data_IF_037075251879
#
_entry.id   IF_037075251879
#
_cell.length_a   1.000
_cell.length_b   1.000
_cell.length_c   1.000
_cell.angle_alpha   90.00
_cell.angle_beta   90.00
_cell.angle_gamma   90.00
#
_symmetry.space_group_name_H-M   'P 1'
#
loop_
_entity.id
_entity.type
_entity.pdbx_description
1 polymer ?
#
# COMPACT_ATOMS: atom_id res chain seq x y z
N UNK A 1 -5.58 -34.00 -9.40
CA UNK A 1 -6.40 -32.86 -9.08
C UNK A 1 -6.22 -32.26 -8.29
N UNK A 2 -5.12 -31.62 -7.94
CA UNK A 2 -4.82 -30.36 -6.66
C UNK A 2 -5.79 -29.26 -6.90
N UNK A 3 -6.43 -28.88 -5.84
CA UNK A 3 -7.74 -27.87 -6.35
C UNK A 3 -6.46 -26.96 -5.21
N UNK A 4 -6.39 -26.07 -6.68
CA UNK A 4 -5.75 -24.61 -5.76
C UNK A 4 -6.80 -23.97 -5.06
N UNK A 5 -6.29 -24.16 -3.41
CA UNK A 5 -6.94 -23.21 -2.52
C UNK A 5 -6.96 -21.49 -3.00
N UNK A 6 -8.16 -21.21 -3.22
CA UNK A 6 -8.77 -19.55 -3.27
C UNK A 6 -8.13 -19.98 -1.56
N UNK A 7 -7.62 -18.52 -0.94
CA UNK A 7 -7.63 -18.16 0.67
C UNK A 7 -8.08 -17.13 0.56
N UNK A 8 -9.22 -16.92 0.38
CA UNK A 8 -9.85 -15.56 1.18
C UNK A 8 -9.39 -14.87 2.51
N UNK A 9 -8.60 -15.50 3.46
CA UNK A 9 -8.62 -15.26 4.59
C UNK A 9 -6.66 -14.37 4.62
N UNK A 10 -6.85 -14.22 3.63
CA UNK A 10 -5.03 -13.41 3.32
C UNK A 10 -5.69 -11.96 3.55
N UNK A 11 -5.05 -11.28 4.93
CA UNK A 11 -5.08 -10.64 5.70
C UNK A 11 -4.10 -8.90 5.57
N UNK A 12 -4.78 -8.31 5.29
CA UNK A 12 -3.90 -6.91 4.80
C UNK A 12 -3.82 -5.97 5.90
N UNK A 13 -3.33 -5.01 6.19
CA UNK A 13 -3.10 -4.13 7.04
C UNK A 13 -2.86 -2.59 6.58
N UNK A 14 -3.74 -1.69 7.06
CA UNK A 14 -3.50 -0.31 7.02
C UNK A 14 -3.18 0.31 8.58
N UNK A 15 -2.35 0.98 8.24
CA UNK A 15 -1.66 1.90 9.68
C UNK A 15 -1.90 3.49 8.59
N UNK A 16 -2.01 4.10 9.72
CA UNK A 16 -2.30 6.16 9.19
C UNK A 16 -1.32 6.48 9.75
N UNK A 17 0.02 6.89 9.49
CA UNK A 17 0.68 7.76 9.91
C UNK A 17 0.46 9.33 9.46
N UNK A 18 0.48 10.03 11.00
CA UNK A 18 0.07 11.90 10.57
C UNK A 18 2.05 12.36 10.76
N UNK A 19 2.30 13.05 9.95
CA UNK A 19 3.51 13.22 9.49
C UNK A 19 3.28 15.00 10.09
N UNK A 20 3.99 15.32 11.40
CA UNK A 20 4.33 17.20 11.79
C UNK A 20 5.34 17.43 11.04
N UNK A 21 5.40 18.80 10.93
CA UNK A 21 6.55 18.63 10.51
C UNK A 21 6.60 20.62 10.33
N UNK A 22 8.05 21.32 10.98
CA UNK A 22 8.39 22.13 11.74
C UNK A 22 9.23 22.69 10.81
N UNK A 23 9.05 24.01 10.20
CA UNK A 23 9.34 24.85 9.20
C UNK A 23 9.87 26.41 9.55
N UNK A 24 10.77 27.28 8.82
CA UNK A 24 10.51 28.28 9.66
C UNK A 24 9.78 29.42 8.54
N UNK A 25 8.96 28.50 7.32
CA UNK A 25 8.40 29.24 6.34
C UNK A 25 6.94 27.97 5.90
N UNK A 26 5.83 28.97 6.03
CA UNK A 26 4.81 28.25 5.65
C UNK A 26 5.02 27.15 4.42
N UNK A 27 4.98 26.08 4.19
CA UNK A 27 4.53 25.17 3.57
C UNK A 27 3.28 24.99 3.01
N UNK A 28 3.65 25.15 1.74
CA UNK A 28 2.48 25.40 0.65
C UNK A 28 1.49 24.45 0.08
N UNK A 29 0.30 24.58 -0.07
CA UNK A 29 -0.75 23.68 0.30
C UNK A 29 -0.56 22.09 -0.77
N UNK A 30 0.76 22.27 -1.53
CA UNK A 30 0.40 20.91 -2.27
C UNK A 30 2.00 20.21 -1.97
N UNK A 31 2.37 19.47 -1.25
CA UNK A 31 3.46 18.59 -1.19
C UNK A 31 3.64 17.06 -1.28
N UNK A 32 4.47 16.47 -2.09
CA UNK A 32 4.53 15.35 -1.97
C UNK A 32 4.74 14.11 -1.04
N UNK A 33 4.84 13.29 -0.63
CA UNK A 33 4.87 12.19 0.17
C UNK A 33 7.04 12.37 0.16
N UNK A 34 7.31 12.48 -1.36
CA UNK A 34 8.81 12.29 -1.96
C UNK A 34 9.37 14.07 -1.32
N UNK A 35 8.73 15.17 -2.04
CA UNK A 35 9.21 16.32 -1.76
C UNK A 35 9.01 16.88 0.06
N UNK A 36 8.26 16.19 0.78
CA UNK A 36 8.40 16.22 2.30
C UNK A 36 9.36 15.43 2.63
N UNK A 37 9.88 14.26 2.26
CA UNK A 37 10.84 13.33 2.84
C UNK A 37 12.21 13.89 2.19
N UNK A 38 11.96 14.59 0.82
CA UNK A 38 13.73 15.30 1.17
C UNK A 38 13.68 16.45 1.82
N UNK A 39 12.83 17.46 1.90
CA UNK A 39 12.75 18.53 2.30
C UNK A 39 12.75 18.35 4.25
N UNK A 40 12.57 17.20 4.93
CA UNK A 40 12.96 16.56 6.05
C UNK A 40 14.56 16.14 6.22
N UNK A 41 14.86 15.78 4.83
CA UNK A 41 16.04 14.94 5.06
C UNK A 41 17.10 15.49 5.09
N UNK A 42 16.98 16.48 4.03
CA UNK A 42 18.41 17.11 3.36
C UNK A 42 18.00 18.78 3.33
N UNK A 43 16.64 19.48 3.84
CA UNK A 43 15.92 20.16 3.40
C UNK A 43 16.06 21.29 4.88
N UNK A 44 15.23 22.32 4.94
CA UNK A 44 15.47 23.39 5.76
C UNK A 44 13.58 22.87 6.91
N UNK A 45 13.75 22.02 6.86
CA UNK A 45 12.19 21.12 7.91
C UNK A 45 12.71 19.94 9.19
N UNK A 46 12.22 20.04 9.67
CA UNK A 46 12.65 18.70 10.51
C UNK A 46 11.25 18.03 10.85
N UNK A 47 10.82 16.93 10.88
CA UNK A 47 9.70 16.53 10.86
C UNK A 47 9.55 15.09 11.87
N UNK A 48 8.58 14.79 12.23
CA UNK A 48 8.17 13.08 13.09
C UNK A 48 7.02 12.89 13.12
N UNK A 49 6.81 11.77 12.61
CA UNK A 49 5.76 10.64 12.34
C UNK A 49 5.24 10.24 13.56
N UNK A 50 3.64 10.06 13.51
CA UNK A 50 3.07 9.37 14.55
C UNK A 50 1.80 8.61 13.90
N UNK A 51 1.74 7.67 15.23
CA UNK A 51 0.98 6.54 14.27
C UNK A 51 -0.42 6.43 14.94
N UNK A 52 -1.12 7.04 14.23
CA UNK A 52 -2.54 7.24 14.49
C UNK A 52 -3.21 6.23 15.12
N UNK A 53 -2.98 4.98 14.29
CA UNK A 53 -3.90 3.37 14.29
C UNK A 53 -3.53 2.60 13.19
N UNK A 54 -3.29 1.08 13.47
CA UNK A 54 -3.47 -0.06 12.64
C UNK A 54 -4.39 -0.66 12.93
N UNK A 55 -4.94 -1.57 11.75
CA UNK A 55 -6.13 -2.24 11.92
C UNK A 55 -5.87 -3.22 10.50
N UNK A 56 -6.34 -4.73 10.78
CA UNK A 56 -6.30 -5.59 9.88
C UNK A 56 -7.60 -5.32 9.59
N UNK A 57 -7.39 -5.10 7.80
CA UNK A 57 -8.26 -5.32 6.93
C UNK A 57 -8.30 -6.42 5.92
N UNK A 58 -9.77 -7.04 5.07
CA UNK A 58 -9.87 -7.70 4.13
C UNK A 58 -9.58 -7.07 2.63
N UNK A 59 -9.39 -8.19 1.72
CA UNK A 59 -8.97 -8.20 0.47
C UNK A 59 -9.71 -6.53 -0.43
N UNK A 60 -11.06 -6.79 0.00
CA UNK A 60 -12.19 -6.16 -0.91
C UNK A 60 -12.07 -4.71 -0.20
N UNK A 61 -11.37 -4.09 1.27
CA UNK A 61 -11.01 -2.75 1.63
C UNK A 61 -9.76 -2.67 1.33
N UNK A 62 -8.86 -3.65 1.15
CA UNK A 62 -7.44 -3.51 0.76
C UNK A 62 -7.97 -2.49 -1.17
N UNK A 63 -8.55 -3.37 -1.72
CA UNK A 63 -8.60 -3.16 -3.08
C UNK A 63 -9.18 -1.55 -2.81
N UNK A 64 -10.09 -1.36 -2.45
CA UNK A 64 -10.91 -0.11 -2.56
C UNK A 64 -9.64 0.78 -2.21
N UNK A 65 -9.03 1.13 -1.61
CA UNK A 65 -7.84 2.00 -0.54
C UNK A 65 -6.41 2.08 -1.58
N UNK A 66 -6.28 1.14 -1.90
CA UNK A 66 -5.26 0.96 -3.10
C UNK A 66 -5.96 1.83 -4.30
N UNK A 67 -7.18 1.86 -4.67
CA UNK A 67 -7.79 2.92 -5.75
C UNK A 67 -7.79 3.67 -5.26
N UNK A 68 -8.17 4.18 -4.27
CA UNK A 68 -7.83 5.73 -3.07
C UNK A 68 -6.98 6.42 -3.32
N UNK A 69 -5.60 5.52 -3.13
CA UNK A 69 -4.66 5.99 -2.87
C UNK A 69 -3.52 6.29 -4.38
N UNK A 70 -4.80 6.18 -5.69
CA UNK A 70 -4.08 6.22 -7.20
C UNK A 70 -3.34 5.01 -7.62
N UNK A 71 -3.62 3.83 -6.88
CA UNK A 71 -2.52 2.63 -6.93
C UNK A 71 -4.03 1.76 -7.23
N UNK A 72 -3.63 0.83 -8.32
CA UNK A 72 -4.07 -0.61 -9.01
C UNK A 72 -4.19 -1.96 -8.17
N UNK A 73 -4.94 -2.26 -7.86
CA UNK A 73 -5.59 -3.72 -6.68
C UNK A 73 -4.24 -4.75 -7.07
N UNK A 74 -4.07 -4.64 -8.44
CA UNK A 74 -3.05 -5.78 -8.81
C UNK A 74 -1.61 -5.95 -8.13
N UNK A 75 -1.35 -4.55 -7.55
CA UNK A 75 -0.11 -4.13 -6.72
C UNK A 75 0.13 -5.46 -5.39
N UNK A 76 -1.12 -5.38 -5.29
CA UNK A 76 -1.07 -6.94 -3.81
C UNK A 76 -1.49 -7.86 -4.59
N UNK A 77 -2.00 -8.24 -5.96
CA UNK A 77 -2.22 -9.25 -6.19
C UNK A 77 -3.58 -9.63 -6.35
N UNK A 78 -4.46 -8.55 -6.03
CA UNK A 78 -5.78 -8.70 -6.30
C UNK A 78 -6.49 -8.19 -7.16
N UNK A 79 -7.60 -8.57 -7.88
CA UNK A 79 -8.27 -8.33 -8.86
C UNK A 79 -9.63 -6.69 -7.84
N UNK A 80 -10.60 -6.06 -8.77
CA UNK A 80 -10.84 -4.48 -8.27
C UNK A 80 -11.87 -5.25 -6.77
N UNK A 81 -12.68 -6.49 -7.37
CA UNK A 81 -13.34 -6.66 -5.89
C UNK A 81 -12.57 -7.72 -4.85
N UNK A 82 -11.25 -7.29 -4.60
CA UNK A 82 -10.42 -7.80 -3.50
C UNK A 82 -9.59 -9.43 -3.85
N UNK A 83 -10.26 -9.89 -4.21
CA UNK A 83 -10.39 -11.59 -4.51
C UNK A 83 -8.56 -11.65 -4.97
N UNK A 84 -7.99 -12.72 -4.65
CA UNK A 84 -6.61 -13.01 -5.12
C UNK A 84 -6.61 -13.37 -6.48
N UNK A 85 -5.60 -12.82 -6.99
CA UNK A 85 -5.44 -13.18 -8.44
C UNK A 85 -4.89 -14.71 -8.14
N UNK A 86 -5.22 -15.59 -8.96
CA UNK A 86 -4.80 -17.20 -9.24
C UNK A 86 -3.43 -17.32 -10.62
N UNK A 87 -2.14 -17.11 -9.61
CA UNK A 87 -1.22 -17.47 -10.75
C UNK A 87 -1.93 -18.91 -10.97
N UNK A 88 -1.88 -19.37 -12.53
CA UNK A 88 -1.04 -20.68 -12.79
C UNK A 88 0.02 -20.82 -13.10
N UNK A 89 0.55 -21.58 -12.27
CA UNK A 89 1.96 -22.42 -11.55
C UNK A 89 2.24 -22.93 -12.97
N UNK A 90 2.80 -22.56 -13.97
CA UNK A 90 2.66 -22.86 -15.42
C UNK A 90 4.27 -23.64 -15.18
N UNK A 91 3.60 -24.97 -14.63
CA UNK A 91 4.50 -26.39 -14.59
C UNK A 91 4.65 -26.61 -15.79
N UNK A 92 5.35 -26.06 -16.61
CA UNK A 92 6.07 -26.59 -17.94
C UNK A 92 7.01 -27.43 -17.78
N UNK A 93 6.21 -28.58 -17.86
CA UNK A 93 6.42 -30.27 -18.10
C UNK A 93 7.67 -30.00 -19.17
N UNK A 94 8.72 -29.79 -19.29
CA UNK A 94 10.09 -29.75 -20.35
C UNK A 94 10.06 -31.44 -20.44
N UNK A 95 9.47 -31.63 -21.62
CA UNK A 95 9.43 -32.82 -22.20
C UNK A 95 11.00 -32.85 -22.35
N UNK A 96 11.54 -34.24 -21.77
CA UNK A 96 13.20 -34.70 -22.03
C UNK A 96 13.80 -34.84 -23.18
#
# INVERSE_FOLDING_TARGET
MSGNEIKPDRKFYRTIYTLEVLSERPIEDLVSLDDLHYMITWGDCSGMTHTEGSEEIDGATAAKLLIKQGSDPEFFMLDEDGNDLLYEDDDGDQPE
#
